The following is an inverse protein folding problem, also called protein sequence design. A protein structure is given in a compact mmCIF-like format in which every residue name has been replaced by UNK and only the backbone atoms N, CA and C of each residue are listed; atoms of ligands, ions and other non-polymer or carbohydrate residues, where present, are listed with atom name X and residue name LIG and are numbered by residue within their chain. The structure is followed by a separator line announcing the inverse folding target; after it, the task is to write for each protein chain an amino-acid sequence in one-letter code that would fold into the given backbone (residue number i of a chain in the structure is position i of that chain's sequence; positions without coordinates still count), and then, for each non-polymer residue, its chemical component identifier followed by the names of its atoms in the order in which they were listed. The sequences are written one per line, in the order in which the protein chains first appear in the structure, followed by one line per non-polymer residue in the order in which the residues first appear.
data_IF_340839802540
#
_entry.id   IF_340839802540
#
_cell.length_a   1.000
_cell.length_b   1.000
_cell.length_c   1.000
_cell.angle_alpha   90.00
_cell.angle_beta   90.00
_cell.angle_gamma   90.00
#
_symmetry.space_group_name_H-M   'P 1'
#
loop_
_entity.id
_entity.type
_entity.pdbx_description
1 polymer ?
#
# COMPACT_ATOMS: atom_id res chain seq x y z
N UNK A 1 0.10 1.14 -21.03
CA UNK A 1 0.10 2.76 -21.40
C UNK A 1 1.50 2.79 -20.14
N UNK A 2 0.83 2.55 -18.55
CA UNK A 2 2.09 2.92 -17.88
C UNK A 2 3.24 2.37 -17.96
N UNK A 3 3.81 1.54 -17.80
CA UNK A 3 4.70 0.34 -17.74
C UNK A 3 6.13 1.06 -18.12
N UNK A 4 5.84 1.57 -19.75
CA UNK A 4 6.95 1.67 -20.01
C UNK A 4 7.53 3.48 -19.39
N UNK A 5 6.96 3.83 -18.86
CA UNK A 5 7.02 5.06 -18.50
C UNK A 5 7.66 4.71 -16.73
N UNK A 6 6.91 3.81 -16.08
CA UNK A 6 7.07 2.85 -14.85
C UNK A 6 8.64 2.65 -15.25
N UNK A 7 8.89 1.77 -15.76
CA UNK A 7 10.33 1.38 -16.33
C UNK A 7 11.64 2.63 -16.10
N UNK A 8 10.92 3.47 -16.73
CA UNK A 8 12.35 4.70 -16.78
C UNK A 8 12.97 4.67 -15.20
N UNK A 9 11.77 5.08 -14.61
CA UNK A 9 11.15 5.72 -13.59
C UNK A 9 11.94 4.83 -12.17
N UNK A 10 11.78 3.62 -12.52
CA UNK A 10 12.47 2.64 -11.27
C UNK A 10 13.76 2.65 -11.65
N UNK A 11 14.55 2.55 -13.31
CA UNK A 11 15.66 2.69 -13.57
C UNK A 11 16.62 3.96 -12.90
N UNK A 12 16.26 4.99 -12.95
CA UNK A 12 16.38 6.25 -12.20
C UNK A 12 16.44 6.31 -10.93
N UNK A 13 15.49 5.06 -9.99
CA UNK A 13 15.14 5.04 -8.67
C UNK A 13 16.33 3.91 -7.99
N UNK A 14 16.23 3.08 -8.77
CA UNK A 14 17.00 2.26 -8.73
C UNK A 14 18.67 2.36 -8.61
N UNK A 15 18.92 3.43 -9.44
CA UNK A 15 19.85 3.89 -8.99
C UNK A 15 20.76 5.18 -8.06
N UNK A 16 18.98 5.49 -7.59
CA UNK A 16 19.68 5.89 -6.07
C UNK A 16 19.36 4.87 -4.74
N UNK A 17 18.70 4.50 -5.10
CA UNK A 17 18.31 3.29 -4.19
C UNK A 17 19.52 2.38 -3.69
N UNK A 18 20.31 1.60 -4.80
CA UNK A 18 21.70 1.08 -5.04
C UNK A 18 22.70 1.45 -4.29
N UNK A 19 22.52 2.78 -3.82
CA UNK A 19 23.61 3.78 -3.64
C UNK A 19 23.16 3.26 -1.44
N UNK A 20 22.49 2.85 -1.20
CA UNK A 20 22.45 2.41 0.35
C UNK A 20 21.26 1.38 0.75
N UNK A 21 20.84 0.30 -0.30
CA UNK A 21 20.13 -1.07 -0.21
C UNK A 21 20.31 -1.63 -1.54
N UNK A 22 20.38 -3.09 -1.03
CA UNK A 22 20.20 -4.15 -1.91
C UNK A 22 18.77 -4.32 -2.54
N UNK A 23 18.46 -3.81 -3.85
CA UNK A 23 16.90 -3.39 -4.22
C UNK A 23 16.59 -4.15 -4.78
N UNK A 24 15.51 -5.30 -5.25
CA UNK A 24 14.55 -6.03 -5.53
C UNK A 24 13.28 -5.69 -6.17
N UNK A 25 13.31 -6.22 -6.89
CA UNK A 25 11.62 -5.69 -7.32
C UNK A 25 10.95 -6.97 -7.54
N UNK A 26 9.29 -6.85 -6.75
CA UNK A 26 8.32 -7.96 -7.13
C UNK A 26 7.38 -7.07 -8.14
N UNK A 27 7.03 -7.58 -9.53
CA UNK A 27 5.96 -7.18 -10.15
C UNK A 27 4.67 -8.21 -10.23
N UNK A 28 3.65 -7.61 -9.53
CA UNK A 28 2.55 -8.66 -9.41
C UNK A 28 1.16 -8.07 -10.53
N UNK A 29 1.15 -8.90 -11.25
CA UNK A 29 0.12 -9.00 -12.10
C UNK A 29 -1.41 -9.59 -11.26
N UNK A 30 -2.53 -8.87 -10.76
CA UNK A 30 -3.52 -9.22 -10.31
C UNK A 30 -4.36 -10.04 -11.37
N UNK A 31 -4.45 -11.00 -11.84
CA UNK A 31 -5.34 -11.43 -13.08
C UNK A 31 -5.72 -10.60 -14.12
N UNK A 32 -4.71 -9.86 -14.89
CA UNK A 32 -5.06 -8.51 -15.82
C UNK A 32 -5.54 -9.81 -17.10
N UNK A 33 -6.97 -9.13 -17.81
CA UNK A 33 -7.48 -9.68 -19.05
C UNK A 33 -6.89 -9.05 -20.38
N UNK A 34 -6.01 -8.21 -20.02
CA UNK A 34 -5.08 -7.52 -21.15
C UNK A 34 -3.77 -7.77 -21.48
N UNK A 35 -3.12 -7.75 -22.66
CA UNK A 35 -1.51 -7.73 -22.28
C UNK A 35 -0.55 -7.42 -21.37
N UNK A 36 -1.09 -7.15 -20.32
CA UNK A 36 -0.41 -6.28 -18.98
C UNK A 36 0.17 -7.30 -18.75
N UNK A 37 0.14 -9.06 -18.54
CA UNK A 37 1.03 -9.74 -18.18
C UNK A 37 1.99 -9.93 -19.41
N UNK A 38 1.97 -10.37 -20.43
CA UNK A 38 2.61 -10.38 -21.25
C UNK A 38 3.54 -9.52 -21.30
N UNK A 39 3.53 -8.17 -21.21
CA UNK A 39 4.24 -6.66 -21.10
C UNK A 39 5.39 -6.77 -19.74
N UNK A 40 4.89 -7.24 -18.56
CA UNK A 40 5.25 -7.22 -17.65
C UNK A 40 6.55 -8.46 -17.74
N UNK A 41 6.51 -9.45 -18.56
CA UNK A 41 7.23 -10.23 -18.51
C UNK A 41 8.29 -10.24 -19.59
N UNK A 42 8.16 -9.21 -20.85
CA UNK A 42 8.65 -8.93 -21.41
C UNK A 42 9.53 -7.99 -21.34
N UNK A 43 9.56 -7.09 -20.44
CA UNK A 43 9.78 -5.82 -19.75
C UNK A 43 10.82 -5.81 -19.08
N UNK A 44 10.18 -7.08 -17.52
CA UNK A 44 11.03 -7.50 -16.46
C UNK A 44 11.34 -8.60 -16.15
N UNK A 45 10.65 -9.46 -17.05
CA UNK A 45 10.55 -11.53 -16.90
C UNK A 45 12.32 -11.75 -17.33
N UNK A 46 12.89 -12.48 -16.04
CA UNK A 46 14.42 -12.52 -16.26
C UNK A 46 15.73 -11.64 -15.72
N UNK A 47 14.94 -10.09 -15.67
CA UNK A 47 15.86 -9.35 -15.65
C UNK A 47 16.12 -9.81 -13.54
N UNK A 48 17.48 -9.26 -13.57
CA UNK A 48 18.19 -9.44 -12.32
C UNK A 48 17.77 -8.87 -11.35
N UNK A 49 17.64 -9.30 -10.00
CA UNK A 49 16.72 -8.33 -8.97
C UNK A 49 15.69 -8.18 -9.05
N UNK A 50 14.47 -8.91 -10.61
CA UNK A 50 13.23 -8.77 -10.70
C UNK A 50 12.52 -10.21 -10.32
N UNK A 51 11.63 -9.75 -9.62
CA UNK A 51 10.60 -11.00 -9.55
C UNK A 51 9.35 -10.88 -10.25
N UNK A 52 8.83 -11.61 -10.93
CA UNK A 52 6.95 -11.46 -11.60
C UNK A 52 6.39 -12.43 -10.92
N UNK A 53 4.75 -11.86 -10.44
CA UNK A 53 4.07 -12.87 -9.89
C UNK A 53 2.67 -12.59 -10.57
N UNK A 54 2.24 -13.67 -11.32
CA UNK A 54 0.54 -13.71 -11.44
C UNK A 54 -0.37 -14.87 -10.70
N UNK A 55 -1.17 -13.45 -10.31
CA UNK A 55 -2.52 -14.27 -9.43
C UNK A 55 -3.36 -15.03 -10.68
N UNK A 56 -4.35 -15.77 -10.22
CA UNK A 56 -5.03 -16.64 -11.76
C UNK A 56 -6.22 -15.81 -11.84
N UNK A 57 -6.83 -14.97 -11.41
CA UNK A 57 -8.17 -14.18 -11.14
C UNK A 57 -7.61 -12.61 -10.30
N UNK A 58 -8.33 -11.79 -10.85
CA UNK A 58 -8.37 -10.20 -10.07
C UNK A 58 -8.89 -10.70 -8.62
N UNK A 59 -7.89 -10.53 -7.86
CA UNK A 59 -8.57 -10.77 -6.57
C UNK A 59 -8.14 -9.18 -5.78
N UNK A 60 -8.25 -8.19 -6.28
CA UNK A 60 -7.52 -6.27 -6.03
C UNK A 60 -6.66 -6.30 -5.33
N UNK A 61 -6.48 -5.18 -4.95
CA UNK A 61 -4.82 -4.42 -4.66
C UNK A 61 -4.32 -5.09 -3.31
N UNK A 62 -4.94 -5.33 -2.37
CA UNK A 62 -4.69 -6.02 -1.07
C UNK A 62 -3.79 -7.18 -1.26
N UNK A 63 -4.59 -8.01 -1.92
CA UNK A 63 -4.26 -9.60 -2.49
C UNK A 63 -2.94 -9.31 -3.12
N UNK A 64 -3.07 -8.25 -4.03
CA UNK A 64 -1.75 -7.99 -5.08
C UNK A 64 -0.63 -8.00 -4.12
N UNK A 65 -0.55 -7.08 -3.29
CA UNK A 65 0.39 -6.57 -1.93
C UNK A 65 0.59 -7.59 -1.49
N UNK A 66 -0.27 -8.47 -0.50
CA UNK A 66 0.31 -9.36 0.19
C UNK A 66 1.10 -10.56 -0.70
N UNK A 67 0.56 -10.62 -2.07
CA UNK A 67 1.55 -11.61 -2.78
C UNK A 67 2.55 -11.32 -3.15
N UNK A 68 2.94 -9.92 -3.25
CA UNK A 68 4.14 -9.42 -3.65
C UNK A 68 5.29 -9.35 -1.97
N UNK A 69 4.47 -9.79 -1.22
CA UNK A 69 5.17 -9.51 0.30
C UNK A 69 5.26 -10.75 0.41
N UNK A 70 4.61 -11.75 0.38
CA UNK A 70 5.29 -13.01 0.27
C UNK A 70 6.45 -13.82 -0.52
N UNK A 71 6.47 -12.75 -1.67
CA UNK A 71 7.24 -12.93 -2.90
C UNK A 71 8.62 -12.80 -2.94
N UNK A 72 8.64 -12.06 -1.69
CA UNK A 72 9.96 -10.74 -1.48
C UNK A 72 10.91 -11.75 -0.24
N UNK A 73 11.94 -11.59 -0.86
CA UNK A 73 12.74 -12.57 -0.01
C UNK A 73 13.40 -11.73 1.37
N UNK A 74 13.26 -10.44 1.54
CA UNK A 74 13.73 -9.37 2.11
C UNK A 74 12.49 -9.41 3.50
N UNK A 75 13.40 -8.53 4.53
CA UNK A 75 12.60 -8.66 5.86
C UNK A 75 11.81 -7.22 5.52
N UNK A 76 12.48 -5.97 4.80
CA UNK A 76 11.59 -4.78 4.44
C UNK A 76 11.25 -4.77 3.30
N UNK A 77 9.88 -4.37 2.89
CA UNK A 77 9.14 -4.58 2.16
C UNK A 77 8.38 -3.40 1.30
N UNK A 78 8.55 -2.59 0.53
CA UNK A 78 7.60 -1.52 0.44
C UNK A 78 6.79 -2.00 -0.85
N UNK A 79 5.41 -1.56 -0.45
CA UNK A 79 4.16 -1.43 -1.93
C UNK A 79 4.14 -0.32 -2.21
N UNK A 80 4.20 0.18 -4.09
CA UNK A 80 3.75 1.16 -4.39
C UNK A 80 2.78 1.12 -5.81
N UNK A 81 2.01 1.85 -6.01
CA UNK A 81 0.88 1.49 -7.15
C UNK A 81 1.72 2.08 -8.51
N UNK A 82 1.51 0.80 -9.59
CA UNK A 82 1.89 1.39 -10.72
C UNK A 82 1.02 2.56 -11.65
N UNK A 83 0.35 3.66 -11.15
CA UNK A 83 -0.58 4.51 -11.33
C UNK A 83 0.28 6.05 -11.44
N UNK A 84 1.87 6.03 -10.65
CA UNK A 84 2.55 7.18 -10.49
C UNK A 84 1.67 8.03 -9.48
N UNK A 85 0.54 7.90 -8.69
CA UNK A 85 0.53 8.60 -7.63
C UNK A 85 1.63 9.06 -6.58
N UNK A 86 2.29 8.44 -6.28
CA UNK A 86 3.54 8.64 -5.59
C UNK A 86 4.66 8.70 -6.05
N UNK A 87 5.55 9.48 -6.00
CA UNK A 87 7.29 9.63 -6.59
C UNK A 87 7.87 8.12 -5.21
N UNK A 88 8.38 7.15 -6.42
CA UNK A 88 9.03 6.58 -5.54
C UNK A 88 10.25 6.93 -4.66
N UNK A 89 10.39 7.85 -5.26
CA UNK A 89 11.71 8.51 -4.51
C UNK A 89 11.72 8.74 -2.80
N UNK A 90 10.52 8.93 -2.67
CA UNK A 90 9.88 9.43 -1.10
C UNK A 90 10.20 8.70 -0.32
N UNK A 91 10.32 6.94 -0.94
CA UNK A 91 10.58 5.67 -0.01
C UNK A 91 12.15 5.77 0.67
N UNK A 92 12.81 6.89 -0.16
CA UNK A 92 14.23 6.83 0.57
C UNK A 92 14.02 7.89 2.12
N UNK A 93 13.46 8.39 2.55
CA UNK A 93 13.05 8.92 3.74
C UNK A 93 12.20 8.07 4.13
N UNK A 94 11.39 7.60 3.99
CA UNK A 94 10.54 6.14 4.25
C UNK A 94 11.14 5.29 5.22
N UNK A 95 12.00 4.42 4.25
CA UNK A 95 12.82 2.94 4.53
C UNK A 95 13.42 3.78 6.01
N UNK A 96 13.93 4.67 6.48
CA UNK A 96 15.05 5.14 7.76
C UNK A 96 13.85 5.10 8.70
N UNK A 97 12.28 5.56 8.48
CA UNK A 97 11.86 4.95 9.75
C UNK A 97 11.07 4.17 10.11
N UNK A 98 11.52 3.04 9.68
CA UNK A 98 11.07 1.47 9.82
C UNK A 98 11.90 0.93 10.62
N UNK A 99 12.57 1.63 12.37
CA UNK A 99 13.36 1.55 13.07
C UNK A 99 12.38 0.47 13.95
N UNK A 100 13.56 -0.50 14.28
CA UNK A 100 13.48 -1.89 15.07
C UNK A 100 12.09 -2.11 16.12
N UNK A 101 11.61 -0.71 16.22
CA UNK A 101 9.97 -0.79 16.71
C UNK A 101 9.12 -0.55 16.22
N UNK A 102 9.39 -0.17 14.94
CA UNK A 102 8.21 0.30 14.25
C UNK A 102 8.26 -0.81 13.37
N UNK A 103 6.82 -1.65 12.78
CA UNK A 103 6.35 -2.19 12.04
C UNK A 103 5.57 -1.49 10.58
N UNK A 104 5.72 -0.72 10.59
CA UNK A 104 5.06 -0.19 9.36
C UNK A 104 5.17 1.21 8.98
N UNK A 105 5.45 1.77 8.16
CA UNK A 105 5.76 3.34 7.69
C UNK A 105 4.65 3.32 6.61
N UNK A 106 3.49 4.29 6.91
CA UNK A 106 2.30 4.80 5.74
C UNK A 106 2.71 6.10 5.27
N UNK A 107 2.28 6.36 4.05
CA UNK A 107 2.81 7.52 3.75
C UNK A 107 1.41 8.51 3.61
N UNK A 108 1.83 9.88 4.45
CA UNK A 108 0.09 10.51 4.64
C UNK A 108 0.51 11.69 3.81
N UNK A 109 -0.40 12.07 2.91
CA UNK A 109 -0.65 13.45 2.04
C UNK A 109 -1.60 14.36 3.63
N UNK A 110 -1.85 14.17 4.75
CA UNK A 110 -2.50 14.57 5.32
C UNK A 110 -1.81 14.79 6.95
N UNK A 111 -0.17 14.43 6.73
CA UNK A 111 0.67 14.84 7.68
C UNK A 111 0.79 16.31 7.46
N UNK A 112 0.85 17.24 8.59
CA UNK A 112 1.48 18.28 8.41
C UNK A 112 2.42 19.05 7.59
N UNK A 113 3.51 17.82 7.24
CA UNK A 113 4.48 18.29 6.26
C UNK A 113 3.82 17.47 4.87
N UNK A 114 3.11 17.00 4.85
CA UNK A 114 2.25 16.35 3.38
C UNK A 114 1.76 17.12 2.89
N UNK A 115 1.74 16.87 1.19
CA UNK A 115 0.72 17.75 0.38
C UNK A 115 -0.15 16.50 -0.30
N UNK A 116 -1.17 17.32 -0.78
CA UNK A 116 -2.23 16.92 -1.76
C UNK A 116 -2.43 17.54 -3.09
N UNK A 117 -1.85 17.20 -4.04
CA UNK A 117 -1.96 18.04 -5.32
C UNK A 117 -2.81 17.28 -6.38
N UNK A 118 -4.06 18.54 -6.80
CA UNK A 118 -4.85 17.97 -8.21
C UNK A 118 -5.86 17.01 -7.41
N UNK A 119 -5.78 16.69 -6.36
CA UNK A 119 -7.25 15.68 -6.32
C UNK A 119 -8.32 16.42 -5.83
N UNK A 120 -9.68 16.07 -6.38
CA UNK A 120 -10.78 16.52 -6.25
C UNK A 120 -10.77 17.00 -4.29
N UNK A 121 -11.86 17.50 -4.13
CA UNK A 121 -12.03 18.35 -2.41
C UNK A 121 -12.90 17.03 -1.63
N UNK A 122 -13.89 16.62 -3.11
CA UNK A 122 -15.04 15.59 -2.01
C UNK A 122 -14.29 14.44 -1.88
N UNK A 123 -13.18 13.81 -2.36
CA UNK A 123 -12.08 12.71 -2.29
C UNK A 123 -11.93 12.75 -0.43
N UNK A 124 -11.28 14.01 -0.80
CA UNK A 124 -10.24 14.24 0.07
C UNK A 124 -11.68 13.95 1.69
N UNK A 125 -12.58 14.61 1.59
CA UNK A 125 -13.59 15.43 2.45
C UNK A 125 -13.94 13.64 3.02
N UNK A 126 -14.22 12.57 1.78
CA UNK A 126 -14.40 11.16 2.17
C UNK A 126 -13.38 10.33 2.74
N UNK A 127 -12.03 10.56 2.70
CA UNK A 127 -11.21 10.07 3.00
C UNK A 127 -10.34 10.47 4.78
N UNK A 128 -10.87 11.66 4.94
CA UNK A 128 -10.70 12.61 6.15
C UNK A 128 -11.82 11.99 7.05
N UNK A 129 -12.77 12.24 6.45
CA UNK A 129 -13.96 11.32 7.04
C UNK A 129 -14.20 9.58 7.98
N UNK A 130 -13.19 9.34 6.73
CA UNK A 130 -13.04 7.35 7.05
C UNK A 130 -12.07 7.40 8.48
N UNK A 131 -10.77 7.86 7.77
CA UNK A 131 -9.55 8.15 8.74
C UNK A 131 -9.95 8.84 10.38
N UNK A 132 -10.86 9.70 10.55
CA UNK A 132 -11.38 10.23 11.56
C UNK A 132 -12.04 8.84 12.46
N UNK A 133 -13.02 8.30 11.85
CA UNK A 133 -13.43 6.94 12.37
C UNK A 133 -12.47 5.86 13.01
N UNK A 134 -11.28 5.63 12.15
CA UNK A 134 -10.44 4.67 12.35
C UNK A 134 -9.75 4.87 13.52
N UNK A 135 -9.00 6.43 13.59
CA UNK A 135 -8.37 7.18 14.42
C UNK A 135 -9.04 6.95 15.80
N UNK A 136 -10.72 6.62 15.56
CA UNK A 136 -11.20 6.74 16.65
C UNK A 136 -11.20 4.96 17.42
N UNK A 137 -10.92 4.34 17.14
CA UNK A 137 -10.94 2.81 17.22
C UNK A 137 -9.64 2.18 17.13
N UNK A 138 -8.55 2.46 16.18
CA UNK A 138 -7.27 2.10 16.56
C UNK A 138 -6.72 2.69 17.55
N UNK A 139 -5.09 2.05 17.74
CA UNK A 139 -4.38 2.41 18.59
C UNK A 139 -3.34 3.53 18.22
N UNK A 140 -2.72 3.10 17.05
CA UNK A 140 -2.22 4.41 16.40
C UNK A 140 -2.71 5.26 15.48
N UNK A 141 -2.70 6.91 16.46
CA UNK A 141 -3.72 7.76 15.89
C UNK A 141 -3.14 8.58 14.80
N UNK A 142 -3.72 7.89 13.24
CA UNK A 142 -2.72 8.12 11.92
C UNK A 142 -3.39 9.33 11.46
N UNK A 143 -3.14 10.07 10.42
CA UNK A 143 -4.14 10.79 9.72
C UNK A 143 -4.55 10.39 8.59
N UNK A 144 -3.90 9.39 7.71
CA UNK A 144 -4.36 8.61 6.90
C UNK A 144 -4.05 7.06 6.81
N UNK A 145 -5.09 6.07 6.69
CA UNK A 145 -5.65 4.90 6.83
C UNK A 145 -5.32 4.04 5.36
N UNK A 146 -5.73 4.82 4.31
CA UNK A 146 -6.24 4.17 2.69
C UNK A 146 -5.08 4.43 1.91
N UNK A 147 -3.83 4.71 2.30
CA UNK A 147 -2.55 5.07 1.39
C UNK A 147 -2.14 3.27 1.16
N UNK A 148 -1.77 3.04 -0.21
CA UNK A 148 -1.08 2.07 -0.61
C UNK A 148 0.66 1.60 -0.60
N UNK A 149 0.94 3.00 -0.66
CA UNK A 149 2.47 3.74 -0.20
C UNK A 149 3.15 3.30 1.15
N UNK A 150 3.64 2.25 1.14
CA UNK A 150 3.83 2.18 2.60
C UNK A 150 5.45 0.72 2.47
N UNK A 151 5.66 1.06 3.64
CA UNK A 151 7.33 0.27 3.81
C UNK A 151 6.58 -1.17 5.03
N UNK A 152 7.25 -1.90 5.03
CA UNK A 152 6.12 -2.98 6.22
C UNK A 152 7.87 -3.74 6.36
N UNK A 153 7.80 -4.29 7.71
CA UNK A 153 8.09 -5.40 8.02
C UNK A 153 7.46 -6.68 7.91
N UNK A 154 8.12 -7.19 6.84
CA UNK A 154 7.36 -8.79 6.50
C UNK A 154 6.75 -9.48 7.52
N UNK A 155 7.67 -9.91 8.42
CA UNK A 155 7.52 -10.73 9.89
C UNK A 155 6.06 -9.96 10.86
N UNK A 156 5.97 -8.95 10.68
CA UNK A 156 4.97 -8.26 11.07
C UNK A 156 3.57 -8.02 10.27
N UNK A 157 3.87 -8.20 9.45
CA UNK A 157 2.57 -8.62 8.22
C UNK A 157 1.95 -9.87 8.26
N UNK A 158 2.95 -10.91 8.31
CA UNK A 158 2.98 -12.25 8.34
C UNK A 158 1.73 -12.71 9.74
N UNK A 159 1.84 -12.16 10.25
CA UNK A 159 1.50 -12.40 11.52
C UNK A 159 -0.23 -11.85 11.68
N UNK A 160 -0.94 -11.43 10.81
CA UNK A 160 -1.94 -11.09 10.48
C UNK A 160 -2.68 -11.93 9.29
N UNK A 161 -4.27 -12.35 9.39
CA UNK A 161 -4.89 -12.48 8.42
C UNK A 161 -6.05 -11.51 7.39
N UNK A 162 -5.63 -11.01 6.42
CA UNK A 162 -6.47 -9.97 5.55
C UNK A 162 -7.24 -10.83 5.25
N UNK A 163 -8.39 -10.80 4.99
CA UNK A 163 -9.57 -11.75 4.28
C UNK A 163 -10.34 -10.73 3.28
N UNK A 164 -9.87 -9.12 3.23
CA UNK A 164 -10.11 -8.54 2.08
C UNK A 164 -9.45 -8.16 1.31
N UNK A 165 -9.99 -8.48 -0.51
CA UNK A 165 -8.29 -7.65 -1.26
C UNK A 165 -8.62 -6.73 -2.13
N UNK A 166 -9.39 -6.21 -2.18
CA UNK A 166 -9.56 -4.74 -2.84
C UNK A 166 -8.71 -3.85 -2.11
N UNK A 167 -9.19 -2.38 -2.16
CA UNK A 167 -8.73 -0.96 -1.18
C UNK A 167 -9.33 -1.40 0.13
N UNK A 168 -10.04 -1.60 0.40
CA UNK A 168 -10.31 -2.64 1.89
C UNK A 168 -9.81 -2.67 2.64
N UNK A 169 -9.27 -4.30 1.86
CA UNK A 169 -8.05 -4.91 2.54
C UNK A 169 -6.62 -4.29 2.83
N UNK A 170 -6.29 -2.88 2.09
CA UNK A 170 -5.34 -2.40 2.57
C UNK A 170 -5.96 -1.63 3.80
N UNK A 171 -6.66 -1.14 3.84
CA UNK A 171 -6.82 -0.65 5.25
C UNK A 171 -7.39 -2.04 6.44
N UNK A 172 -8.16 -3.17 5.79
CA UNK A 172 -7.76 -4.30 6.73
C UNK A 172 -6.98 -4.58 7.74
N UNK A 173 -5.53 -4.73 6.64
CA UNK A 173 -4.36 -5.06 6.97
C UNK A 173 -3.62 -4.11 8.25
N UNK A 174 -3.51 -2.78 7.79
CA UNK A 174 -3.10 -1.74 8.94
C UNK A 174 -4.42 -1.88 10.39
N UNK A 175 -5.57 -2.07 10.04
CA UNK A 175 -5.99 -2.17 11.36
C UNK A 175 -6.17 -3.30 11.98
N UNK A 176 -5.64 -4.41 11.31
CA UNK A 176 -5.28 -5.94 11.85
C UNK A 176 -4.02 -5.66 12.36
N UNK A 177 -2.81 -5.52 11.86
CA UNK A 177 -1.50 -5.25 12.48
C UNK A 177 -1.66 -3.75 13.61
N UNK A 178 -2.50 -3.05 13.84
CA UNK A 178 -2.88 -2.15 15.03
C UNK A 178 -3.36 -2.86 16.22
N UNK A 179 -4.35 -3.87 16.39
CA UNK A 179 -5.01 -4.44 16.98
C UNK A 179 -4.31 -5.37 17.38
N UNK A 180 -3.44 -5.70 16.53
CA UNK A 180 -2.23 -6.90 17.16
C UNK A 180 -0.82 -6.76 17.68
N UNK A 181 -1.11 -4.73 18.00
CA UNK A 181 -0.04 -4.28 19.20
C UNK A 181 1.22 -3.84 17.85
N UNK A 182 0.77 -4.47 16.74
CA UNK A 182 1.69 -3.58 15.90
C UNK A 182 2.04 -2.00 15.62
N UNK A 183 3.60 -1.53 16.08
CA UNK A 183 3.84 0.46 16.05
C UNK A 183 3.59 0.76 14.14
N UNK A 184 2.76 1.51 14.26
CA UNK A 184 2.50 2.25 13.17
C UNK A 184 3.36 3.43 13.01
N UNK A 185 3.93 4.04 12.16
CA UNK A 185 4.38 5.60 12.32
C UNK A 185 3.81 6.31 10.25
N UNK A 186 2.93 7.51 10.64
CA UNK A 186 3.11 8.51 9.39
C UNK A 186 3.99 8.87 8.72
N UNK A 187 4.60 8.66 7.69
CA UNK A 187 5.90 9.66 6.72
C UNK A 187 5.21 10.51 5.91
N UNK A 188 5.32 11.82 6.26
CA UNK A 188 5.13 12.98 4.93
C UNK A 188 4.99 12.67 3.89
N UNK A 189 4.10 12.88 2.55
CA UNK A 189 3.90 12.30 1.67
C UNK A 189 3.09 13.22 0.40
N UNK A 190 3.76 13.42 -0.38
CA UNK A 190 3.29 14.22 -1.86
C UNK A 190 2.14 12.96 -2.51
N UNK A 191 0.74 13.54 -2.03
CA UNK A 191 -0.19 12.64 -3.42
C UNK A 191 -0.26 13.20 -4.87
N UNK A 192 0.04 13.29 -5.94
CA UNK A 192 -0.62 13.95 -7.02
C UNK A 192 -1.62 12.93 -7.77
N UNK A 193 -2.00 13.55 -8.10
CA UNK A 193 -3.59 13.15 -9.43
C UNK A 193 -2.76 11.86 -10.29
N UNK A 194 -3.70 11.26 -10.60
CA UNK A 194 -3.30 9.91 -11.42
C UNK A 194 -2.90 10.40 -12.96
N UNK A 195 -1.71 10.09 -13.35
CA UNK A 195 -1.68 10.87 -14.41
C UNK A 195 -1.94 10.01 -15.32
N UNK A 196 -2.05 8.76 -15.74
CA UNK A 196 -2.96 7.55 -15.91
C UNK A 196 -4.06 6.69 -15.29
N UNK A 197 -5.18 6.46 -16.75
CA UNK A 197 -6.45 5.75 -16.17
C UNK A 197 -7.66 6.57 -15.49
N UNK A 198 -8.86 5.90 -15.16
CA UNK A 198 -9.51 6.37 -14.91
C UNK A 198 -10.46 5.52 -13.31
N UNK A 199 -10.10 6.42 -12.05
CA UNK A 199 -11.07 5.81 -10.97
C UNK A 199 -12.09 5.23 -11.17
N UNK A 200 -12.26 3.97 -10.78
CA UNK A 200 -13.58 3.02 -11.23
C UNK A 200 -14.41 3.23 -9.72
N UNK A 201 -14.14 3.53 -8.80
CA UNK A 201 -14.58 3.57 -7.12
C UNK A 201 -16.01 3.74 -7.61
N UNK A 202 -16.59 2.80 -6.88
CA UNK A 202 -18.12 3.13 -6.67
C UNK A 202 -18.56 3.78 -4.89
N UNK A 203 -18.49 4.91 -4.54
CA UNK A 203 -18.57 5.12 -3.20
C UNK A 203 -19.23 4.62 -2.40
N UNK A 204 -20.63 4.51 -2.58
CA UNK A 204 -21.63 3.97 -1.51
C UNK A 204 -20.92 2.67 -1.88
N UNK A 205 -20.86 1.57 -2.65
CA UNK A 205 -20.04 0.01 -1.84
C UNK A 205 -19.14 0.59 -0.76
N UNK A 206 -17.81 1.25 -1.33
CA UNK A 206 -16.88 1.74 -0.01
C UNK A 206 -17.06 2.34 0.79
N UNK A 207 -18.09 3.28 0.80
CA UNK A 207 -18.08 3.29 2.47
C UNK A 207 -19.23 2.26 3.42
N UNK A 208 -20.00 2.01 3.02
CA UNK A 208 -20.97 0.61 3.24
C UNK A 208 -19.95 -0.75 3.89
N UNK A 209 -18.17 -0.91 2.83
CA UNK A 209 -17.69 -2.10 3.29
C UNK A 209 -16.96 -1.62 4.21
N UNK A 210 -15.99 0.00 3.96
CA UNK A 210 -15.89 1.04 5.63
C UNK A 210 -16.25 0.36 6.86
N UNK A 211 -18.08 0.71 6.77
CA UNK A 211 -18.45 0.53 8.10
C UNK A 211 -18.60 -0.87 8.42
N UNK A 212 -19.00 -1.96 7.73
CA UNK A 212 -18.54 -2.79 8.14
C UNK A 212 -17.89 -3.22 8.51
N UNK A 213 -15.92 -2.91 7.94
CA UNK A 213 -14.93 -3.47 8.66
C UNK A 213 -14.66 -2.53 9.83
N UNK A 214 -14.92 -1.40 10.16
CA UNK A 214 -15.17 -0.82 11.29
C UNK A 214 -16.08 -1.87 12.55
N UNK A 215 -17.44 -1.89 11.91
CA UNK A 215 -18.07 -2.90 13.08
C UNK A 215 -16.89 -4.49 13.18
N UNK A 216 -16.33 -5.46 12.53
CA UNK A 216 -15.45 -5.88 12.88
C UNK A 216 -14.48 -5.23 13.61
N UNK A 217 -14.00 -4.69 13.54
CA UNK A 217 -12.46 -4.19 14.07
C UNK A 217 -12.99 -4.28 15.56
N UNK A 218 -14.31 -3.42 15.26
CA UNK A 218 -14.66 -3.17 16.87
C UNK A 218 -14.70 -4.33 17.61
N UNK A 219 -15.79 -5.51 17.13
CA UNK A 219 -15.90 -6.78 17.54
C UNK A 219 -14.67 -7.07 18.17
N UNK A 220 -13.21 -6.96 17.11
CA UNK A 220 -11.82 -7.55 17.60
C UNK A 220 -11.49 -7.09 18.83
N UNK A 221 -11.16 -6.21 18.62
CA UNK A 221 -10.95 -4.73 19.95
C UNK A 221 -11.67 -5.37 21.23
N UNK A 222 -13.13 -5.99 21.18
CA UNK A 222 -13.86 -5.75 22.65
C UNK A 222 -13.38 -7.13 23.37
N UNK A 223 -13.19 -8.47 22.47
CA UNK A 223 -13.18 -9.66 22.20
C UNK A 223 -11.60 -9.47 22.75
N UNK A 224 -10.98 -8.84 22.71
CA UNK A 224 -9.24 -8.86 23.12
C UNK A 224 -8.57 -9.96 22.69
N UNK A 225 -9.15 -10.75 21.34
CA UNK A 225 -8.49 -11.55 20.36
C UNK A 225 -7.45 -11.16 19.62
N UNK A 226 -5.83 -11.37 19.48
CA UNK A 226 -5.59 -11.43 18.63
C UNK A 226 -5.79 -12.25 17.32
N UNK A 227 -6.26 -11.68 16.21
CA UNK A 227 -6.54 -12.48 14.69
C UNK A 227 -5.46 -12.96 14.24
#
# INVERSE_FOLDING_TARGET
EALPYLRNTLDEVQADFQKRYDVRFVFVDDGSSDRTWEVVQEMFGGRQGCKTVRQPRNSGVAAAILAGIRAADTEVVCSIDCDCTYDPRQLLEMIPMLTDDVDMVTASPYHPQGQVLNVPEWRLTLSKGLSFLYRRLLHNRLATYTACFRVYRKSAVERVQVTEGGYLGVVEMLARMDLAGSRIVEAPAVLEVRMMGQSKMKVARTIRGHLGLLARMTRTRIQGRPS
#
